data_IF_951780825821
#
_entry.id   IF_951780825821
#
_cell.length_a   1.000
_cell.length_b   1.000
_cell.length_c   1.000
_cell.angle_alpha   90.00
_cell.angle_beta   90.00
_cell.angle_gamma   90.00
#
_symmetry.space_group_name_H-M   'P 1'
#
loop_
_entity.id
_entity.type
_entity.pdbx_description
1 polymer ?
#
# COMPACT_ATOMS: atom_id res chain seq x y z
N UNK A 1 -7.20 14.91 53.47
CA UNK A 1 -5.74 15.11 53.23
C UNK A 1 -5.35 13.82 52.18
N UNK A 2 -5.35 13.98 50.97
CA UNK A 2 -5.33 12.90 50.09
C UNK A 2 -3.18 12.74 50.19
N UNK A 3 -3.40 11.59 50.48
CA UNK A 3 -1.54 11.64 50.21
C UNK A 3 -1.06 11.83 48.78
N UNK A 4 -0.05 11.90 48.73
CA UNK A 4 0.94 12.16 47.33
C UNK A 4 1.60 10.55 47.28
N UNK A 5 0.84 9.81 46.41
CA UNK A 5 1.50 8.67 46.21
C UNK A 5 2.44 8.94 44.75
N UNK A 6 3.55 9.75 45.13
CA UNK A 6 4.58 9.93 43.44
C UNK A 6 4.17 8.87 42.79
N UNK A 7 4.52 9.26 41.65
CA UNK A 7 4.91 8.48 40.45
C UNK A 7 6.38 7.21 40.06
N UNK A 8 6.75 7.98 41.20
CA UNK A 8 8.31 6.96 41.68
C UNK A 8 8.15 5.59 42.02
N UNK A 9 7.22 5.89 43.04
CA UNK A 9 6.51 4.59 44.00
C UNK A 9 6.12 3.21 43.07
N UNK A 10 5.37 3.90 41.92
CA UNK A 10 4.62 2.72 40.44
C UNK A 10 5.80 1.78 39.95
N UNK A 11 6.89 2.81 39.65
CA UNK A 11 8.06 2.49 38.56
C UNK A 11 9.05 1.22 39.36
N UNK A 12 9.26 1.57 40.81
CA UNK A 12 10.28 0.66 41.25
C UNK A 12 9.14 -0.68 41.84
N UNK A 13 8.09 -0.75 41.70
CA UNK A 13 7.42 -2.08 41.37
C UNK A 13 7.49 -2.99 40.58
N UNK A 14 7.66 -2.54 39.18
CA UNK A 14 7.96 -3.27 37.80
C UNK A 14 8.69 -3.23 37.47
N UNK A 15 10.19 -2.90 38.02
CA UNK A 15 11.58 -3.53 37.85
C UNK A 15 12.13 -4.52 38.32
N UNK A 16 11.45 -5.33 39.27
CA UNK A 16 12.23 -6.62 40.12
C UNK A 16 10.97 -7.56 40.42
N UNK A 17 10.95 -8.54 39.51
CA UNK A 17 10.42 -10.08 39.95
C UNK A 17 8.82 -10.15 39.27
N UNK A 18 8.47 -10.27 37.75
CA UNK A 18 7.23 -10.43 37.44
C UNK A 18 7.29 -11.04 36.18
N UNK A 19 7.85 -12.28 35.88
CA UNK A 19 8.00 -12.48 34.08
C UNK A 19 6.50 -13.02 33.84
N UNK A 20 5.91 -12.76 32.98
CA UNK A 20 5.21 -13.03 31.61
C UNK A 20 3.66 -13.34 32.51
N UNK A 21 3.45 -14.30 33.65
CA UNK A 21 2.66 -14.76 34.02
C UNK A 21 1.26 -13.89 35.09
N UNK A 22 1.98 -12.18 34.64
CA UNK A 22 0.58 -12.05 35.55
C UNK A 22 -0.49 -10.89 34.16
N UNK A 23 0.59 -10.83 33.42
CA UNK A 23 -0.62 -10.81 31.58
C UNK A 23 -0.91 -11.62 31.11
N UNK A 24 -0.84 -13.07 31.61
CA UNK A 24 -1.40 -14.24 30.91
C UNK A 24 -3.25 -14.28 31.99
N UNK A 25 -2.75 -13.32 33.23
CA UNK A 25 -4.54 -13.62 34.03
C UNK A 25 -5.35 -12.49 33.36
N UNK A 26 -4.63 -11.23 33.04
CA UNK A 26 -5.25 -10.28 31.85
C UNK A 26 -6.02 -9.95 31.06
N UNK A 27 -5.41 -11.24 29.97
CA UNK A 27 -5.82 -11.72 28.81
C UNK A 27 -6.92 -12.18 28.76
N UNK A 28 -7.82 -12.32 29.44
CA UNK A 28 -9.57 -12.82 29.65
C UNK A 28 -10.62 -11.57 29.99
N UNK A 29 -9.79 -10.86 30.91
CA UNK A 29 -10.57 -9.39 31.76
C UNK A 29 -11.49 -9.06 30.46
N UNK A 30 -12.76 -8.69 31.08
CA UNK A 30 -13.33 -7.67 30.30
C UNK A 30 -12.26 -5.95 30.17
N UNK A 31 -12.06 -5.44 28.80
CA UNK A 31 -11.38 -3.93 28.90
C UNK A 31 -11.92 -3.02 30.14
N UNK A 32 -12.67 -3.03 30.46
CA UNK A 32 -13.47 -2.28 31.14
C UNK A 32 -13.33 -2.35 32.54
N UNK A 33 -12.25 -3.72 32.98
CA UNK A 33 -12.05 -3.56 34.30
C UNK A 33 -10.44 -3.27 34.38
N UNK A 34 -9.71 -3.36 33.34
CA UNK A 34 -8.46 -3.10 33.06
C UNK A 34 -7.81 -1.78 33.16
N UNK A 35 -6.62 -1.47 34.29
CA UNK A 35 -5.84 -0.79 34.36
C UNK A 35 -5.05 0.42 32.79
N UNK A 36 -5.56 1.16 32.59
CA UNK A 36 -5.95 1.63 30.80
C UNK A 36 -4.07 1.84 30.28
N UNK A 37 -2.66 1.66 31.07
CA UNK A 37 -1.74 1.03 30.50
C UNK A 37 -1.12 -0.76 30.26
N UNK A 38 -2.18 -1.32 31.16
CA UNK A 38 -2.29 -2.86 30.75
C UNK A 38 -3.14 -2.68 29.37
N UNK A 39 -4.73 -2.50 29.34
CA UNK A 39 -5.52 -2.13 28.16
C UNK A 39 -4.70 -1.55 26.53
N UNK A 40 -3.59 -0.66 27.09
CA UNK A 40 -3.06 -0.40 25.91
C UNK A 40 -2.23 -1.01 25.10
N UNK A 41 -1.39 -1.96 26.30
CA UNK A 41 -0.04 -2.87 25.97
C UNK A 41 -1.00 -4.41 25.38
N UNK A 42 -1.77 -4.46 25.69
CA UNK A 42 -2.95 -5.34 25.30
C UNK A 42 -3.59 -5.55 24.06
N UNK A 43 -3.87 -4.04 23.67
CA UNK A 43 -4.62 -3.82 22.19
C UNK A 43 -3.19 -3.69 21.51
N UNK A 44 -2.19 -3.31 22.16
CA UNK A 44 -1.13 -2.98 20.65
C UNK A 44 -0.44 -4.64 20.36
N UNK A 45 -0.76 -5.60 21.34
CA UNK A 45 -0.16 -7.36 21.03
C UNK A 45 -1.75 -7.67 20.26
N UNK A 46 -2.32 -7.23 20.73
CA UNK A 46 -3.80 -7.95 19.53
C UNK A 46 -3.30 -8.02 18.31
N UNK A 47 -3.23 -9.34 17.32
CA UNK A 47 -2.49 -9.45 16.06
C UNK A 47 -3.44 -9.55 15.33
N UNK A 48 -3.59 -8.55 14.10
CA UNK A 48 -4.25 -8.15 13.04
C UNK A 48 -3.55 -9.39 11.73
N UNK A 49 -4.67 -10.13 12.00
CA UNK A 49 -4.51 -11.00 10.66
C UNK A 49 -3.63 -10.98 9.57
N UNK A 50 -2.91 -11.41 9.19
CA UNK A 50 -2.27 -11.38 8.06
C UNK A 50 -3.29 -11.62 6.25
N UNK A 51 -3.68 -10.86 5.51
CA UNK A 51 -4.27 -10.94 4.28
C UNK A 51 -3.30 -11.25 3.10
N UNK A 52 -3.36 -12.63 2.80
CA UNK A 52 -2.97 -12.95 1.77
C UNK A 52 -3.20 -12.64 0.36
N UNK A 53 -2.46 -11.88 0.03
CA UNK A 53 -3.20 -11.21 -1.47
C UNK A 53 -2.19 -11.72 -3.05
N UNK A 54 -1.24 -13.00 -1.91
CA UNK A 54 -0.63 -13.53 -3.09
C UNK A 54 -1.10 -14.47 -4.59
N UNK A 55 -0.84 -14.06 -5.63
CA UNK A 55 -1.28 -15.25 -6.50
C UNK A 55 -0.27 -15.79 -7.44
N UNK A 56 -0.62 -17.50 -8.22
CA UNK A 56 0.65 -18.22 -7.93
C UNK A 56 0.92 -17.77 -9.90
N UNK A 57 1.75 -17.71 -10.29
CA UNK A 57 2.90 -17.55 -11.05
C UNK A 57 3.50 -18.48 -11.77
N UNK A 58 3.92 -18.92 -12.81
CA UNK A 58 4.49 -20.16 -13.96
C UNK A 58 6.47 -19.62 -12.59
N UNK A 59 7.03 -21.11 -12.69
CA UNK A 59 8.09 -20.79 -11.82
C UNK A 59 9.48 -20.03 -12.99
N UNK A 60 8.88 -20.31 -14.15
CA UNK A 60 9.82 -19.02 -15.32
C UNK A 60 10.36 -18.08 -14.91
N UNK A 61 8.59 -17.10 -14.35
CA UNK A 61 8.53 -16.44 -14.60
C UNK A 61 9.47 -15.57 -13.58
N UNK A 62 9.52 -16.62 -12.40
CA UNK A 62 10.59 -15.94 -10.77
C UNK A 62 11.54 -16.01 -11.45
N UNK A 63 12.36 -17.22 -12.19
CA UNK A 63 13.64 -17.38 -12.68
C UNK A 63 13.97 -16.17 -13.65
N UNK A 64 13.24 -15.79 -14.20
CA UNK A 64 13.20 -14.54 -15.13
C UNK A 64 13.74 -12.95 -14.53
N UNK A 65 12.64 -12.63 -13.27
CA UNK A 65 12.93 -11.70 -12.49
C UNK A 65 14.42 -12.02 -11.55
N UNK A 66 14.81 -13.09 -11.09
CA UNK A 66 15.73 -13.17 -10.56
C UNK A 66 16.89 -12.83 -11.62
N UNK A 67 17.00 -13.39 -12.76
CA UNK A 67 18.00 -13.24 -13.71
C UNK A 67 18.29 -11.54 -13.95
N UNK A 68 17.17 -11.15 -13.77
CA UNK A 68 16.79 -9.60 -14.30
C UNK A 68 17.68 -8.84 -12.94
N UNK A 69 17.29 -8.85 -12.14
CA UNK A 69 17.98 -8.56 -10.78
C UNK A 69 19.63 -8.73 -10.71
N UNK A 70 19.91 -10.09 -10.86
CA UNK A 70 21.10 -10.11 -11.42
C UNK A 70 21.56 -9.61 -12.21
N UNK A 71 21.23 -9.14 -13.09
CA UNK A 71 21.79 -8.31 -14.51
C UNK A 71 21.89 -6.90 -14.07
N UNK A 72 20.92 -6.18 -13.37
CA UNK A 72 20.57 -4.98 -12.85
C UNK A 72 21.90 -5.34 -11.80
N UNK A 73 22.06 -5.48 -10.70
CA UNK A 73 23.54 -5.54 -9.89
C UNK A 73 24.54 -6.06 -10.21
N UNK A 74 24.96 -6.69 -11.27
CA UNK A 74 26.08 -7.28 -11.58
C UNK A 74 26.63 -5.30 -12.54
N UNK A 75 25.57 -5.02 -13.35
CA UNK A 75 25.66 -3.20 -13.95
C UNK A 75 25.90 -2.50 -13.14
N UNK A 76 25.41 -2.58 -11.83
CA UNK A 76 24.98 -1.66 -10.64
C UNK A 76 27.14 -1.49 -10.29
N UNK A 77 27.71 -2.66 -9.46
CA UNK A 77 28.45 -2.59 -9.05
C UNK A 77 29.73 -2.37 -10.19
N UNK A 78 29.78 -3.02 -11.34
CA UNK A 78 30.79 -2.47 -12.46
C UNK A 78 30.85 -0.93 -12.73
N UNK A 79 29.50 -0.43 -12.84
CA UNK A 79 28.91 0.82 -12.97
C UNK A 79 30.06 2.15 -11.28
N UNK A 80 29.88 1.36 -10.27
CA UNK A 80 30.84 1.68 -9.24
C UNK A 80 32.41 1.75 -9.53
N UNK A 81 32.64 0.86 -10.15
CA UNK A 81 34.24 0.62 -10.12
C UNK A 81 34.80 1.61 -11.40
N UNK A 82 34.20 2.06 -11.81
CA UNK A 82 34.44 3.30 -13.22
C UNK A 82 34.45 4.47 -12.03
N UNK A 83 33.94 5.27 -11.04
CA UNK A 83 33.57 6.11 -10.19
C UNK A 83 34.69 6.78 -9.53
N UNK A 84 35.21 7.69 -10.08
CA UNK A 84 36.34 8.21 -9.31
C UNK A 84 35.94 8.76 -7.65
N UNK A 85 36.80 8.51 -6.85
CA UNK A 85 36.37 8.99 -5.50
C UNK A 85 36.45 10.40 -5.62
N UNK A 86 37.42 11.18 -6.05
CA UNK A 86 36.76 12.59 -6.59
C UNK A 86 35.91 13.28 -7.13
N UNK A 87 34.71 12.49 -7.99
CA UNK A 87 34.01 12.68 -8.59
C UNK A 87 32.04 12.56 -7.62
N UNK A 88 33.01 12.12 -6.52
CA UNK A 88 31.64 12.19 -5.36
C UNK A 88 31.60 13.20 -4.80
N UNK A 89 30.62 14.07 -4.99
CA UNK A 89 30.59 15.62 -4.20
C UNK A 89 30.14 15.54 -2.62
N UNK A 90 31.33 15.83 -2.32
CA UNK A 90 31.00 16.12 -0.30
C UNK A 90 30.32 16.79 0.00
N UNK A 91 29.01 17.58 -0.54
CA UNK A 91 28.37 18.12 -0.02
C UNK A 91 26.92 16.91 -0.24
N UNK A 92 26.97 15.80 -1.06
CA UNK A 92 26.52 15.06 -1.46
C UNK A 92 26.49 13.33 -0.58
N UNK A 93 27.82 13.40 -0.28
CA UNK A 93 28.55 12.09 0.04
C UNK A 93 27.44 11.22 1.02
N UNK A 94 26.65 11.73 1.75
CA UNK A 94 26.14 10.45 2.82
C UNK A 94 25.06 10.33 1.75
N UNK A 95 24.19 10.98 0.70
CA UNK A 95 23.36 10.56 -0.16
C UNK A 95 23.50 9.66 -1.10
N UNK A 96 25.25 9.88 -1.84
CA UNK A 96 25.51 9.10 -2.99
C UNK A 96 26.02 7.38 -2.01
N UNK A 97 26.71 7.86 -1.48
CA UNK A 97 26.89 6.38 -0.32
C UNK A 97 26.49 5.67 0.31
N UNK A 98 24.75 6.27 0.63
CA UNK A 98 23.68 5.22 0.87
C UNK A 98 23.16 4.86 -0.35
N UNK A 99 23.74 5.39 -1.57
CA UNK A 99 23.19 4.78 -2.90
C UNK A 99 23.75 3.38 -3.26
N UNK A 100 25.33 3.59 -2.71
CA UNK A 100 26.10 2.22 -3.00
C UNK A 100 25.15 1.02 -2.09
N UNK A 101 25.20 1.49 -0.45
CA UNK A 101 24.00 0.24 0.62
C UNK A 101 23.65 -0.02 -0.50
N UNK A 102 22.49 0.46 -1.00
CA UNK A 102 21.71 0.02 -1.80
C UNK A 102 21.56 -1.32 -2.75
N UNK A 103 22.68 -1.42 -3.22
CA UNK A 103 23.03 -2.85 -4.11
C UNK A 103 22.86 -3.43 -3.12
N UNK A 104 23.73 -3.77 -2.12
CA UNK A 104 23.67 -4.60 -0.96
C UNK A 104 21.91 -5.19 -0.40
N UNK A 105 21.04 -4.75 -0.25
CA UNK A 105 19.88 -4.33 -0.51
C UNK A 105 19.24 -5.66 -1.70
N UNK A 106 19.89 -5.48 -2.79
CA UNK A 106 19.62 -6.03 -4.13
C UNK A 106 19.92 -7.51 -4.29
N UNK A 107 21.06 -7.61 -3.49
CA UNK A 107 21.69 -9.07 -3.29
C UNK A 107 21.01 -9.68 -2.30
N UNK A 108 20.95 -9.51 -1.12
CA UNK A 108 19.92 -9.41 -0.04
C UNK A 108 18.17 -9.95 -0.55
N UNK A 109 17.98 -9.48 -1.23
CA UNK A 109 16.38 -9.67 -2.43
C UNK A 109 16.57 -11.18 -2.90
N UNK A 110 17.75 -10.93 -3.47
CA UNK A 110 18.17 -12.73 -4.11
C UNK A 110 18.67 -13.40 -3.39
N UNK A 111 19.17 -13.37 -2.33
CA UNK A 111 19.07 -14.39 -1.00
C UNK A 111 17.82 -14.93 -0.28
N UNK A 112 17.25 -13.98 -0.35
CA UNK A 112 15.95 -14.28 0.26
C UNK A 112 14.45 -14.90 -0.51
N UNK A 113 14.73 -14.41 -1.36
CA UNK A 113 13.83 -15.17 -2.61
C UNK A 113 14.48 -16.82 -3.32
N UNK A 114 15.66 -16.77 -2.93
CA UNK A 114 15.96 -18.65 -3.34
C UNK A 114 14.95 -19.38 -2.12
N UNK A 115 14.44 -20.75 -3.02
CA UNK A 115 13.89 -21.33 -2.79
C UNK A 115 11.97 -20.88 -2.71
N UNK A 116 12.10 -19.79 -2.81
CA UNK A 116 10.46 -18.70 -2.74
C UNK A 116 9.55 -19.48 -3.77
N UNK A 117 8.44 -19.87 -3.40
CA UNK A 117 7.18 -20.34 -4.27
C UNK A 117 7.13 -18.81 -5.32
N UNK A 118 6.30 -20.07 -6.57
CA UNK A 118 6.71 -18.57 -7.55
C UNK A 118 4.69 -18.32 -7.56
N UNK A 119 5.25 -17.29 -6.77
CA UNK A 119 4.04 -15.84 -6.43
C UNK A 119 4.06 -14.14 -6.64
N UNK A 120 3.05 -14.01 -7.05
CA UNK A 120 3.33 -12.37 -7.42
C UNK A 120 4.15 -11.48 -5.92
N UNK A 121 4.20 -11.96 -5.15
CA UNK A 121 5.04 -11.63 -3.62
C UNK A 121 6.64 -11.62 -3.69
N UNK A 122 7.05 -13.04 -4.33
CA UNK A 122 7.49 -12.94 -4.26
C UNK A 122 8.51 -12.16 -5.58
N UNK A 123 7.76 -12.20 -6.57
CA UNK A 123 8.20 -11.23 -8.08
C UNK A 123 8.20 -10.18 -7.43
N UNK A 124 7.21 -9.52 -6.39
CA UNK A 124 7.39 -8.04 -5.43
C UNK A 124 8.66 -7.91 -4.88
N UNK A 125 9.21 -9.06 -3.90
CA UNK A 125 10.33 -8.69 -3.52
C UNK A 125 11.44 -8.59 -4.27
N UNK A 126 11.50 -9.72 -5.86
CA UNK A 126 12.72 -9.21 -6.82
C UNK A 126 12.30 -8.04 -7.39
N UNK A 127 11.30 -7.25 -6.97
CA UNK A 127 11.14 -6.29 -8.21
C UNK A 127 11.89 -5.22 -7.41
N UNK A 128 11.54 -5.42 -6.03
CA UNK A 128 11.98 -4.40 -5.18
C UNK A 128 13.70 -4.58 -4.74
N UNK A 129 14.21 -5.83 -4.82
CA UNK A 129 15.77 -5.80 -5.24
C UNK A 129 16.19 -4.83 -6.54
N UNK A 130 15.07 -5.04 -7.76
CA UNK A 130 15.41 -4.22 -8.88
C UNK A 130 15.34 -2.99 -8.95
N UNK A 131 14.49 -2.50 -8.09
CA UNK A 131 14.41 -1.16 -7.67
C UNK A 131 15.38 -0.76 -6.92
N UNK A 132 16.32 -0.83 -5.63
CA UNK A 132 16.97 -0.78 -5.19
C UNK A 132 18.57 -1.05 -6.22
N UNK A 133 19.29 -2.00 -6.88
CA UNK A 133 20.03 -1.96 -7.47
C UNK A 133 20.19 -1.39 -9.03
N UNK A 134 18.88 -0.76 -9.23
CA UNK A 134 18.69 0.36 -10.34
C UNK A 134 19.09 1.75 -9.68
N UNK A 135 18.40 2.00 -8.19
CA UNK A 135 19.24 2.73 -7.86
C UNK A 135 20.77 3.45 -7.71
N UNK A 136 20.94 2.42 -7.09
CA UNK A 136 22.85 2.54 -7.03
C UNK A 136 23.42 2.79 -8.33
N UNK A 137 22.93 1.99 -9.65
CA UNK A 137 23.30 1.70 -10.95
C UNK A 137 23.68 3.03 -11.55
N UNK A 138 22.27 4.14 -11.21
CA UNK A 138 21.84 5.34 -11.93
C UNK A 138 22.34 6.44 -10.91
N UNK A 139 22.82 6.08 -9.66
CA UNK A 139 23.61 7.24 -8.95
C UNK A 139 25.10 7.12 -9.44
N UNK A 140 25.80 5.35 -9.78
CA UNK A 140 27.45 5.50 -10.42
C UNK A 140 27.06 6.10 -11.75
N UNK A 141 26.24 6.24 -12.36
CA UNK A 141 26.29 6.73 -13.86
C UNK A 141 25.95 7.95 -14.04
N UNK A 142 25.32 8.79 -13.22
CA UNK A 142 25.27 9.95 -12.37
C UNK A 142 25.93 11.05 -12.36
N UNK A 143 26.63 10.49 -11.40
CA UNK A 143 28.68 10.89 -10.86
C UNK A 143 29.60 11.07 -11.93
N UNK A 144 29.77 9.37 -12.69
CA UNK A 144 30.51 10.02 -13.82
C UNK A 144 30.29 10.18 -15.25
N UNK A 145 29.31 10.82 -14.99
CA UNK A 145 28.75 11.56 -16.50
C UNK A 145 28.28 10.69 -17.48
N UNK A 146 28.19 9.14 -17.18
CA UNK A 146 28.23 7.51 -17.92
C UNK A 146 26.69 7.90 -18.66
N UNK A 147 26.17 8.60 -18.71
CA UNK A 147 24.81 9.26 -19.81
C UNK A 147 24.18 9.43 -20.88
N UNK A 148 23.36 8.58 -21.67
CA UNK A 148 22.95 9.69 -23.20
C UNK A 148 21.51 9.60 -22.96
N UNK A 149 21.05 11.21 -22.71
CA UNK A 149 19.60 11.67 -22.26
C UNK A 149 19.07 11.35 -23.60
N UNK A 150 19.44 11.40 -25.06
CA UNK A 150 18.67 10.77 -26.07
C UNK A 150 18.18 9.16 -26.12
N UNK A 151 19.65 8.43 -25.71
CA UNK A 151 18.82 6.59 -25.66
C UNK A 151 18.28 6.41 -24.56
N UNK A 152 17.65 7.50 -23.32
CA UNK A 152 16.77 6.99 -22.45
C UNK A 152 15.44 7.49 -23.20
N UNK A 153 15.27 8.65 -23.18
CA UNK A 153 14.02 8.80 -24.52
C UNK A 153 13.92 7.84 -25.41
N UNK A 154 15.12 7.15 -25.82
CA UNK A 154 14.28 6.29 -27.15
C UNK A 154 13.95 5.42 -26.23
N UNK A 155 14.84 4.51 -25.26
CA UNK A 155 14.05 3.60 -24.13
C UNK A 155 12.88 3.58 -23.55
N UNK A 156 12.57 4.62 -23.31
CA UNK A 156 11.40 5.31 -22.72
C UNK A 156 10.04 5.05 -23.77
N UNK A 157 10.22 5.50 -25.10
CA UNK A 157 9.33 5.42 -25.87
C UNK A 157 9.23 4.15 -26.49
N UNK A 158 10.04 3.30 -26.27
CA UNK A 158 9.93 2.24 -26.96
C UNK A 158 9.47 0.99 -25.86
N UNK A 159 9.72 1.16 -24.62
CA UNK A 159 8.69 0.92 -23.39
C UNK A 159 7.63 0.80 -23.45
N UNK A 160 7.21 2.09 -23.61
CA UNK A 160 5.41 2.75 -23.50
C UNK A 160 5.34 1.91 -25.00
N UNK A 161 5.80 1.52 -26.31
CA UNK A 161 5.20 1.01 -27.44
C UNK A 161 5.09 -0.24 -26.77
N UNK A 162 6.02 -0.83 -26.27
CA UNK A 162 6.12 -2.57 -25.39
C UNK A 162 4.65 -2.41 -24.46
N UNK A 163 4.31 -1.67 -23.95
CA UNK A 163 3.27 -1.81 -23.15
C UNK A 163 1.63 -1.48 -23.06
N UNK A 164 1.73 -0.69 -24.45
CA UNK A 164 0.39 -0.58 -25.49
C UNK A 164 0.51 -1.76 -26.19
N UNK A 165 1.43 -2.27 -27.08
CA UNK A 165 1.14 -3.67 -28.05
C UNK A 165 0.77 -5.01 -26.67
N UNK A 166 1.23 -4.85 -25.56
CA UNK A 166 0.65 -5.91 -24.51
C UNK A 166 -0.77 -5.51 -24.02
N UNK A 167 -1.08 -4.00 -23.67
CA UNK A 167 -2.26 -3.90 -23.25
C UNK A 167 -3.73 -4.35 -24.35
N UNK A 168 -2.87 -4.36 -25.88
CA UNK A 168 -4.02 -4.42 -27.39
C UNK A 168 -4.06 -6.35 -27.24
N UNK A 169 -2.97 -7.12 -26.50
CA UNK A 169 -3.32 -8.24 -26.97
C UNK A 169 -3.86 -8.65 -25.48
N UNK A 170 -4.44 -8.11 -24.58
CA UNK A 170 -4.94 -8.84 -23.16
C UNK A 170 -6.33 -8.84 -23.69
N UNK A 171 -7.14 -9.75 -23.02
CA UNK A 171 -8.86 -9.99 -22.67
C UNK A 171 -9.48 -10.03 -21.36
N UNK A 172 -10.55 -9.59 -21.19
CA UNK A 172 -11.22 -10.21 -19.94
C UNK A 172 -11.84 -11.50 -20.05
N UNK A 173 -11.68 -12.40 -20.68
CA UNK A 173 -12.12 -13.54 -20.85
C UNK A 173 -11.51 -14.56 -19.54
N UNK A 174 -12.74 -14.92 -18.76
CA UNK A 174 -12.44 -15.90 -17.20
C UNK A 174 -12.84 -17.08 -16.57
N UNK A 175 -12.06 -18.13 -16.28
CA UNK A 175 -12.73 -19.16 -15.75
C UNK A 175 -14.00 -19.04 -14.56
N UNK A 176 -13.11 -18.56 -13.93
CA UNK A 176 -14.06 -17.84 -13.09
C UNK A 176 -14.20 -16.55 -12.56
N UNK A 177 -14.85 -15.77 -12.40
CA UNK A 177 -15.03 -14.49 -12.41
C UNK A 177 -14.04 -13.78 -11.30
N UNK A 178 -14.24 -14.69 -9.82
CA UNK A 178 -13.36 -14.19 -8.59
C UNK A 178 -11.93 -14.32 -8.44
N UNK A 179 -11.11 -15.32 -8.53
CA UNK A 179 -10.35 -15.28 -9.26
C UNK A 179 -9.75 -14.71 -10.48
N UNK A 180 -10.29 -14.48 -11.52
CA UNK A 180 -9.81 -13.90 -12.80
C UNK A 180 -9.92 -12.41 -12.86
N UNK A 181 -10.65 -11.93 -12.23
CA UNK A 181 -10.84 -10.48 -11.50
C UNK A 181 -9.70 -9.66 -11.24
N UNK A 182 -9.38 -10.97 -9.87
CA UNK A 182 -7.96 -10.71 -9.22
C UNK A 182 -6.62 -10.45 -10.11
N UNK A 183 -6.62 -11.44 -10.80
CA UNK A 183 -5.72 -11.30 -11.96
C UNK A 183 -5.19 -10.13 -13.34
N UNK A 184 -6.74 -9.91 -13.59
CA UNK A 184 -6.52 -8.78 -14.44
C UNK A 184 -6.38 -7.44 -13.91
N UNK A 185 -6.74 -7.72 -12.38
CA UNK A 185 -6.21 -6.45 -11.65
C UNK A 185 -4.98 -6.61 -11.83
N UNK A 186 -4.43 -7.01 -10.49
CA UNK A 186 -3.06 -7.40 -10.65
C UNK A 186 -1.72 -7.29 -12.06
N UNK A 187 -2.31 -7.75 -13.27
CA UNK A 187 -1.39 -6.90 -14.50
C UNK A 187 -1.86 -5.79 -14.65
N UNK A 188 -3.12 -5.71 -14.71
CA UNK A 188 -3.02 -3.99 -15.15
C UNK A 188 -2.53 -3.18 -14.63
N UNK A 189 -2.60 -3.28 -12.71
CA UNK A 189 -1.75 -2.52 -11.65
C UNK A 189 -0.13 -2.44 -12.22
N UNK A 190 0.39 -3.38 -12.26
CA UNK A 190 1.54 -3.85 -13.06
C UNK A 190 1.81 -2.86 -14.41
N UNK A 191 0.93 -2.57 -15.49
CA UNK A 191 0.58 -2.09 -16.78
C UNK A 191 0.96 -0.45 -16.06
N UNK A 192 -0.30 0.11 -15.19
CA UNK A 192 -0.31 1.24 -15.01
C UNK A 192 1.01 1.64 -13.87
N UNK A 193 1.88 0.68 -13.24
CA UNK A 193 3.20 1.25 -12.79
C UNK A 193 4.03 1.30 -13.97
N UNK A 194 3.99 0.78 -14.29
CA UNK A 194 5.15 0.55 -15.74
C UNK A 194 5.06 1.77 -16.77
N UNK A 195 3.68 1.96 -16.89
CA UNK A 195 3.63 3.70 -17.96
C UNK A 195 4.24 4.81 -16.93
N UNK A 196 3.73 4.68 -15.50
CA UNK A 196 4.21 5.98 -14.87
C UNK A 196 5.64 6.02 -14.37
N UNK A 197 6.58 4.52 -14.97
CA UNK A 197 7.98 4.88 -14.60
C UNK A 197 8.60 5.15 -16.04
N UNK A 198 7.56 4.91 -17.30
CA UNK A 198 8.22 5.05 -18.38
C UNK A 198 8.48 6.55 -18.63
N UNK A 199 7.06 7.10 -18.35
CA UNK A 199 6.74 8.38 -18.20
C UNK A 199 7.96 9.25 -17.34
N UNK A 200 8.21 8.80 -16.54
CA UNK A 200 9.29 9.53 -15.62
C UNK A 200 10.90 10.17 -16.16
N UNK A 201 10.46 9.82 -17.51
CA UNK A 201 12.16 10.44 -18.20
C UNK A 201 11.62 11.83 -18.89
N UNK A 202 12.61 12.88 -18.61
CA UNK A 202 12.27 13.88 -18.68
C UNK A 202 12.11 14.41 -20.53
N UNK A 203 11.11 14.70 -20.95
CA UNK A 203 10.63 14.92 -21.97
C UNK A 203 11.79 15.69 -23.60
N UNK A 204 11.26 15.60 -24.88
CA UNK A 204 11.90 16.31 -25.72
C UNK A 204 12.08 17.73 -25.84
N UNK A 205 11.35 18.78 -24.62
CA UNK A 205 10.82 20.11 -24.47
C UNK A 205 11.70 20.38 -23.24
N UNK A 206 12.58 19.48 -22.36
CA UNK A 206 12.93 19.09 -21.06
C UNK A 206 14.31 20.25 -21.47
N UNK A 207 14.69 21.56 -20.85
CA UNK A 207 16.01 22.20 -21.50
C UNK A 207 16.68 21.25 -20.28
N UNK A 208 18.00 21.05 -21.23
CA UNK A 208 19.07 20.00 -20.66
C UNK A 208 19.63 20.39 -20.06
N UNK A 209 20.02 21.77 -19.40
CA UNK A 209 20.71 22.44 -18.57
C UNK A 209 19.69 22.42 -16.88
N UNK A 210 18.57 22.24 -17.29
CA UNK A 210 17.80 21.99 -16.38
C UNK A 210 17.58 21.28 -15.38
N UNK A 211 17.86 19.99 -15.98
CA UNK A 211 17.97 18.47 -16.30
C UNK A 211 18.93 17.99 -15.01
N UNK A 212 18.70 18.36 -13.50
CA UNK A 212 19.56 17.90 -12.51
C UNK A 212 19.88 16.71 -12.41
N UNK A 213 21.14 16.06 -11.91
CA UNK A 213 21.49 14.67 -11.63
C UNK A 213 20.70 13.91 -10.93
N UNK A 214 20.23 14.55 -10.06
CA UNK A 214 19.13 13.85 -9.55
C UNK A 214 17.54 13.31 -10.57
N UNK A 215 17.23 14.31 -11.60
CA UNK A 215 16.48 13.43 -12.69
C UNK A 215 16.69 12.54 -13.71
N UNK A 216 18.22 12.41 -13.89
CA UNK A 216 18.65 11.70 -14.55
C UNK A 216 18.81 10.13 -13.56
N UNK A 217 19.18 10.31 -12.43
CA UNK A 217 19.16 9.13 -11.58
C UNK A 217 17.34 8.70 -11.91
N UNK A 218 16.68 9.93 -11.45
CA UNK A 218 15.20 9.10 -11.55
C UNK A 218 15.10 8.33 -12.64
N UNK A 219 15.43 8.62 -13.61
CA UNK A 219 14.75 8.60 -15.00
C UNK A 219 15.38 7.06 -15.75
N UNK A 220 17.12 7.05 -14.93
CA UNK A 220 17.52 5.42 -15.38
C UNK A 220 17.23 4.52 -14.20
N UNK A 221 16.86 4.53 -13.32
CA UNK A 221 15.97 3.85 -12.10
C UNK A 221 14.77 3.68 -12.69
N UNK A 222 13.65 4.67 -13.32
CA UNK A 222 12.62 4.43 -13.47
C UNK A 222 12.64 3.26 -14.61
N UNK A 223 13.61 3.83 -15.49
CA UNK A 223 13.43 2.76 -16.96
C UNK A 223 13.39 1.19 -16.35
N UNK A 224 14.43 0.99 -15.76
CA UNK A 224 14.85 -0.87 -15.04
C UNK A 224 13.82 -1.09 -14.55
N UNK A 225 13.25 -0.31 -13.59
CA UNK A 225 11.36 -0.61 -12.91
C UNK A 225 10.46 -1.00 -14.09
N UNK A 226 10.22 0.14 -14.54
CA UNK A 226 9.36 -0.02 -15.50
C UNK A 226 9.30 -1.19 -16.62
N UNK A 227 10.79 -1.84 -17.07
CA UNK A 227 10.53 -3.10 -18.18
C UNK A 227 10.31 -4.32 -16.39
N UNK A 228 10.34 -4.20 -15.55
CA UNK A 228 10.30 -5.18 -14.80
C UNK A 228 8.97 -5.47 -14.16
N UNK A 229 8.72 -4.02 -14.06
CA UNK A 229 6.68 -3.93 -14.17
C UNK A 229 5.71 -4.77 -14.88
N UNK A 230 6.37 -4.57 -16.49
CA UNK A 230 5.76 -4.78 -17.29
C UNK A 230 6.13 -6.42 -17.68
N UNK A 231 6.78 -6.78 -17.42
CA UNK A 231 7.76 -8.36 -17.47
C UNK A 231 6.52 -9.25 -16.23
N UNK A 232 6.59 -8.41 -14.81
CA UNK A 232 5.63 -9.01 -13.71
C UNK A 232 4.21 -9.22 -14.64
N UNK A 233 3.24 -7.86 -15.13
CA UNK A 233 2.43 -7.77 -15.95
C UNK A 233 2.45 -9.08 -16.94
N UNK A 234 2.68 -9.17 -17.68
CA UNK A 234 3.15 -10.69 -18.77
C UNK A 234 2.87 -11.88 -17.78
N UNK A 235 3.88 -11.73 -17.18
CA UNK A 235 3.94 -13.24 -16.19
C UNK A 235 2.67 -13.17 -15.25
N UNK A 236 1.78 -12.35 -14.62
CA UNK A 236 1.03 -12.89 -13.95
C UNK A 236 -0.32 -13.02 -14.86
N UNK A 237 -0.33 -12.19 -15.76
CA UNK A 237 -1.66 -12.63 -17.35
C UNK A 237 -1.60 -13.61 -17.64
N UNK A 238 -0.30 -14.23 -18.32
CA UNK A 238 0.08 -15.37 -18.96
C UNK A 238 -0.30 -16.61 -17.71
N UNK A 239 -0.03 -16.57 -16.30
CA UNK A 239 -0.67 -17.65 -15.47
C UNK A 239 -2.37 -17.45 -15.14
N UNK A 240 -2.80 -16.15 -15.80
CA UNK A 240 -4.37 -16.30 -15.76
C UNK A 240 -4.62 -16.83 -17.19
N UNK A 241 -4.03 -16.57 -18.45
CA UNK A 241 -4.43 -17.69 -19.60
C UNK A 241 -4.02 -18.79 -19.44
N UNK A 242 -3.43 -19.45 -18.69
CA UNK A 242 -3.04 -20.91 -18.65
C UNK A 242 -4.50 -21.36 -17.73
N UNK A 243 -4.97 -20.83 -16.63
CA UNK A 243 -6.53 -21.17 -16.12
C UNK A 243 -7.42 -21.08 -16.90
N UNK A 244 -7.38 -20.07 -18.17
CA UNK A 244 -8.63 -20.17 -19.06
C UNK A 244 -8.67 -21.50 -20.68
N UNK A 245 -7.20 -21.63 -20.41
CA UNK A 245 -7.33 -22.32 -22.26
C UNK A 245 -7.63 -23.56 -22.08
N UNK A 246 -7.72 -24.00 -20.72
CA UNK A 246 -8.53 -25.54 -20.85
C UNK A 246 -9.98 -25.34 -19.72
N UNK A 247 -10.34 -24.13 -19.56
CA UNK A 247 -11.98 -23.83 -18.88
C UNK A 247 -13.41 -24.05 -20.08
N UNK A 248 -14.04 -25.03 -19.56
CA UNK A 248 -15.42 -25.70 -20.42
C UNK A 248 -16.16 -24.53 -20.14
N UNK A 249 -16.04 -23.57 -19.63
CA UNK A 249 -17.25 -22.05 -20.22
C UNK A 249 -15.98 -20.77 -19.45
N UNK A 250 -15.99 -19.93 -20.26
CA UNK A 250 -15.58 -18.74 -20.28
C UNK A 250 -16.86 -17.33 -19.85
N UNK A 251 -16.11 -16.44 -19.15
CA UNK A 251 -17.38 -15.42 -19.11
C UNK A 251 -16.23 -14.10 -19.40
N UNK A 252 -16.94 -13.30 -20.08
CA UNK A 252 -15.94 -11.83 -20.88
C UNK A 252 -16.39 -11.09 -19.58
N UNK A 253 -16.21 -10.46 -18.89
CA UNK A 253 -15.91 -9.46 -17.89
C UNK A 253 -16.17 -8.14 -17.97
N UNK A 254 -15.62 -7.78 -19.52
CA UNK A 254 -15.32 -6.68 -20.19
C UNK A 254 -17.17 -5.80 -19.94
N UNK A 255 -18.41 -6.08 -20.79
CA UNK A 255 -19.11 -5.71 -20.12
C UNK A 255 -19.76 -5.00 -18.51
N UNK A 256 -19.72 -6.29 -17.83
CA UNK A 256 -19.98 -5.45 -16.54
C UNK A 256 -18.93 -5.08 -16.14
N UNK A 257 -17.47 -4.93 -15.94
CA UNK A 257 -16.77 -4.20 -15.04
C UNK A 257 -17.13 -2.35 -15.91
N UNK A 258 -17.48 -2.35 -16.77
CA UNK A 258 -17.24 -1.19 -17.66
C UNK A 258 -18.79 -0.66 -16.79
N UNK A 259 -19.64 -0.94 -16.62
CA UNK A 259 -20.94 -0.71 -16.05
C UNK A 259 -20.87 -0.51 -15.12
N UNK A 260 -19.97 -1.56 -14.08
CA UNK A 260 -19.97 -1.27 -12.68
C UNK A 260 -18.96 -0.04 -12.34
N UNK A 261 -17.98 0.26 -13.01
CA UNK A 261 -17.52 1.45 -12.39
C UNK A 261 -17.89 2.75 -12.87
N UNK A 262 -18.47 2.40 -13.45
CA UNK A 262 -19.34 3.81 -14.12
C UNK A 262 -20.44 3.95 -12.86
N UNK A 263 -21.34 2.98 -12.13
CA UNK A 263 -21.80 3.06 -11.49
C UNK A 263 -21.58 3.38 -10.19
N UNK A 264 -19.79 3.09 -9.86
CA UNK A 264 -19.27 3.10 -8.53
C UNK A 264 -18.87 4.28 -8.79
N UNK A 265 -18.55 5.43 -9.81
CA UNK A 265 -18.26 6.45 -10.16
C UNK A 265 -19.53 7.69 -9.37
N UNK A 266 -20.60 7.20 -9.58
CA UNK A 266 -21.93 7.61 -9.97
C UNK A 266 -21.88 7.55 -8.77
N UNK A 267 -22.09 6.62 -7.57
CA UNK A 267 -22.49 6.69 -6.21
C UNK A 267 -21.39 7.77 -5.25
N UNK A 268 -20.08 7.30 -5.96
CA UNK A 268 -19.05 8.31 -4.75
C UNK A 268 -19.17 10.04 -5.05
N UNK A 269 -19.79 10.32 -6.01
CA UNK A 269 -19.70 11.86 -6.20
C UNK A 269 -21.04 11.98 -6.02
N UNK A 270 -22.37 11.09 -5.41
CA UNK A 270 -23.12 11.32 -4.78
C UNK A 270 -22.87 11.24 -3.01
N UNK A 271 -22.46 10.59 -2.89
CA UNK A 271 -21.47 10.02 -1.75
C UNK A 271 -20.56 11.41 -0.51
N UNK A 272 -19.61 11.46 -1.62
CA UNK A 272 -19.08 12.58 -0.91
C UNK A 272 -18.70 14.44 -1.48
N UNK A 273 -18.67 14.95 -0.38
CA UNK A 273 -18.56 16.42 -0.53
C UNK A 273 -17.33 16.51 -1.77
N UNK A 274 -17.64 18.06 -2.52
CA UNK A 274 -16.30 18.51 -2.94
C UNK A 274 -15.08 18.96 -2.10
N UNK A 275 -13.89 18.62 -2.20
CA UNK A 275 -12.39 18.79 -1.22
C UNK A 275 -12.88 20.10 -0.56
N UNK A 276 -13.78 21.10 -0.93
CA UNK A 276 -13.32 22.75 -0.30
C UNK A 276 -14.36 22.49 0.70
N UNK A 277 -15.83 22.18 0.49
CA UNK A 277 -16.88 21.94 1.42
C UNK A 277 -16.67 21.01 2.45
N UNK A 278 -15.64 19.89 2.35
CA UNK A 278 -15.46 18.98 3.26
C UNK A 278 -14.30 19.55 3.87
N UNK A 279 -13.49 20.36 3.49
CA UNK A 279 -12.49 21.26 4.54
C UNK A 279 -12.97 22.14 5.52
N UNK A 280 -14.07 23.16 4.94
CA UNK A 280 -14.60 23.70 5.48
C UNK A 280 -15.80 23.39 6.79
N UNK A 281 -16.60 22.27 6.13
CA UNK A 281 -17.06 21.43 7.32
C UNK A 281 -16.58 20.45 8.22
N UNK A 282 -15.67 19.80 8.07
CA UNK A 282 -14.36 19.35 8.72
C UNK A 282 -13.26 20.27 9.99
N UNK A 283 -13.13 21.03 8.86
CA UNK A 283 -12.19 21.78 10.02
C UNK A 283 -12.19 23.58 10.10
N UNK A 284 -13.56 23.69 10.83
CA UNK A 284 -13.73 25.18 10.48
C UNK A 284 -12.77 26.03 11.03
N UNK A 285 -12.42 27.82 11.42
CA UNK A 285 -11.16 28.53 11.65
C UNK A 285 -11.37 28.47 13.14
N UNK A 286 -12.08 28.60 13.75
CA UNK A 286 -11.91 28.38 14.66
C UNK A 286 -11.34 27.38 16.38
N UNK A 287 -10.46 26.31 14.93
CA UNK A 287 -10.00 24.68 15.06
C UNK A 287 -9.20 24.94 16.39
N UNK A 288 -9.83 24.31 17.59
CA UNK A 288 -8.23 23.47 18.51
C UNK A 288 -7.65 22.40 18.46
N UNK A 289 -6.52 22.46 18.93
CA UNK A 289 -5.83 21.18 18.88
C UNK A 289 -6.38 20.05 19.85
N UNK A 290 -7.47 20.01 19.52
CA UNK A 290 -8.16 19.00 20.56
C UNK A 290 -8.41 17.26 20.12
N UNK A 291 -8.61 15.91 20.77
CA UNK A 291 -8.90 15.24 20.50
C UNK A 291 -9.65 14.56 19.31
N UNK A 292 -10.65 15.51 19.61
CA UNK A 292 -12.10 15.45 18.30
C UNK A 292 -11.04 15.59 16.91
N UNK A 293 -10.25 16.93 16.70
CA UNK A 293 -10.44 17.55 15.58
C UNK A 293 -8.81 16.62 15.32
N UNK A 294 -7.83 16.01 15.80
CA UNK A 294 -7.05 14.55 15.91
C UNK A 294 -7.79 13.29 15.16
N UNK A 295 -8.41 12.83 15.53
CA UNK A 295 -9.58 11.90 14.92
C UNK A 295 -10.33 12.26 13.98
N UNK A 296 -10.96 13.61 13.63
CA UNK A 296 -11.49 14.23 12.69
C UNK A 296 -10.00 13.66 11.18
N UNK A 297 -8.79 14.76 11.73
CA UNK A 297 -7.53 14.78 10.79
C UNK A 297 -7.15 13.34 10.76
N UNK A 298 -7.02 12.24 10.85
CA UNK A 298 -6.93 10.92 10.99
C UNK A 298 -7.94 10.40 9.52
N UNK A 299 -9.14 10.26 10.46
CA UNK A 299 -10.52 10.12 9.16
C UNK A 299 -10.04 10.64 7.81
N UNK A 300 -10.46 11.78 8.22
CA UNK A 300 -9.92 12.76 6.15
C UNK A 300 -8.83 11.85 5.98
N UNK A 301 -7.94 12.08 6.17
CA UNK A 301 -6.30 12.08 5.74
C UNK A 301 -6.40 10.59 5.38
N UNK A 302 -6.76 9.71 5.80
CA UNK A 302 -6.79 8.10 5.52
C UNK A 302 -8.11 7.74 4.90
N UNK A 303 -9.34 8.52 5.12
CA UNK A 303 -10.40 7.72 4.80
C UNK A 303 -11.04 8.97 3.49
N UNK A 304 -10.52 10.68 3.51
CA UNK A 304 -11.22 11.24 2.42
C UNK A 304 -10.14 11.49 1.22
N UNK A 305 -8.98 12.25 1.94
CA UNK A 305 -7.95 12.86 1.07
C UNK A 305 -7.01 11.53 0.22
N UNK A 306 -6.97 10.22 0.90
CA UNK A 306 -6.12 9.07 0.30
C UNK A 306 -6.16 8.59 -0.77
N UNK A 307 -5.86 8.46 -1.63
CA UNK A 307 -6.29 7.96 -3.53
C UNK A 307 -7.09 6.97 -2.49
N UNK A 308 -7.70 6.39 -1.32
CA UNK A 308 -8.66 5.53 -1.23
C UNK A 308 -9.97 5.69 -1.37
N UNK A 309 -10.53 7.07 -1.11
CA UNK A 309 -11.93 7.01 -1.59
C UNK A 309 -12.07 8.28 -2.75
N UNK A 310 -11.72 8.78 -3.70
CA UNK A 310 -11.23 9.35 -4.91
C UNK A 310 -10.42 8.38 -5.94
N UNK A 311 -10.84 7.71 -6.71
CA UNK A 311 -10.16 6.97 -7.99
C UNK A 311 -9.23 7.79 -8.53
N UNK A 312 -8.12 8.39 -9.03
CA UNK A 312 -7.55 8.95 -9.96
C UNK A 312 -8.17 9.19 -11.30
N UNK A 313 -8.88 10.68 -11.47
CA UNK A 313 -9.53 11.05 -13.05
C UNK A 313 -8.29 11.06 -13.59
N UNK A 314 -8.43 10.15 -14.51
CA UNK A 314 -7.25 10.89 -16.16
C UNK A 314 -6.67 9.26 -16.98
N UNK A 315 -5.57 9.49 -15.98
CA UNK A 315 -4.37 8.65 -16.94
C UNK A 315 -4.72 7.07 -16.53
N UNK A 316 -5.57 6.76 -15.64
CA UNK A 316 -5.66 5.02 -15.27
C UNK A 316 -6.78 4.55 -16.02
N UNK A 317 -7.25 5.45 -17.09
CA UNK A 317 -8.49 5.33 -17.87
C UNK A 317 -8.11 4.57 -19.67
N UNK A 318 -6.53 4.25 -19.69
CA UNK A 318 -6.09 4.02 -21.09
C UNK A 318 -6.05 2.78 -21.61
N UNK A 319 -7.16 1.70 -21.70
CA UNK A 319 -7.38 0.34 -21.88
C UNK A 319 -7.17 -0.40 -20.26
N UNK A 320 -7.70 -0.01 -18.93
CA UNK A 320 -7.16 -0.53 -17.67
C UNK A 320 -8.24 -0.59 -17.09
N UNK A 321 -9.25 -1.81 -17.38
CA UNK A 321 -10.61 -1.76 -17.30
C UNK A 321 -11.03 -2.61 -15.78
N UNK A 322 -10.33 -3.40 -15.13
CA UNK A 322 -10.04 -4.33 -14.38
C UNK A 322 -9.83 -3.44 -13.40
N UNK A 323 -8.31 -2.50 -13.38
CA UNK A 323 -7.93 -2.16 -12.39
C UNK A 323 -8.72 -0.70 -11.68
N UNK A 324 -9.44 0.16 -13.30
CA UNK A 324 -10.76 1.26 -12.74
C UNK A 324 -11.58 0.37 -12.24
N UNK A 325 -12.38 -0.82 -12.27
CA UNK A 325 -13.16 -0.99 -11.55
C UNK A 325 -12.60 -1.47 -10.30
N UNK A 326 -11.95 -1.75 -9.70
CA UNK A 326 -11.51 -1.96 -8.69
C UNK A 326 -11.43 -1.42 -8.04
N UNK A 327 -10.28 0.03 -8.24
CA UNK A 327 -9.90 0.97 -7.59
C UNK A 327 -11.37 1.61 -7.48
N UNK A 328 -12.06 1.71 -8.04
CA UNK A 328 -13.79 2.61 -7.87
C UNK A 328 -13.97 1.34 -6.79
N UNK A 329 -14.44 0.53 -6.61
CA UNK A 329 -14.90 -0.57 -5.56
C UNK A 329 -14.69 -0.54 -4.44
N UNK A 330 -12.92 -0.46 -4.33
CA UNK A 330 -12.20 -0.23 -3.10
C UNK A 330 -12.50 1.60 -2.80
N UNK A 331 -12.90 2.36 -4.04
CA UNK A 331 -12.92 4.25 -3.66
C UNK A 331 -14.35 4.40 -2.84
N UNK A 332 -15.80 3.47 -3.51
CA UNK A 332 -17.10 3.32 -2.87
C UNK A 332 -17.03 2.85 -1.67
N UNK A 333 -16.13 1.80 -1.06
CA UNK A 333 -15.97 1.19 0.02
C UNK A 333 -15.53 2.04 1.15
N UNK A 334 -14.22 2.93 0.70
CA UNK A 334 -14.10 3.91 1.49
C UNK A 334 -14.49 5.54 1.77
N UNK A 335 -15.33 5.48 0.77
CA UNK A 335 -16.35 6.66 1.08
C UNK A 335 -17.80 6.51 1.79
N UNK A 336 -18.12 5.00 1.80
CA UNK A 336 -19.34 4.40 2.87
C UNK A 336 -18.70 4.55 4.12
N UNK A 337 -16.92 3.78 4.31
CA UNK A 337 -16.34 3.85 5.63
C UNK A 337 -16.32 5.05 6.06
N UNK A 338 -16.16 5.99 5.35
CA UNK A 338 -15.47 7.33 5.93
C UNK A 338 -16.84 8.10 6.32
N UNK A 339 -17.91 7.85 6.05
CA UNK A 339 -18.80 8.87 6.35
C UNK A 339 -19.66 8.03 7.39
N UNK A 340 -19.56 6.94 7.52
CA UNK A 340 -20.26 6.05 8.32
C UNK A 340 -19.33 6.32 9.43
N UNK A 341 -18.02 6.49 9.74
CA UNK A 341 -16.67 6.50 10.62
C UNK A 341 -17.34 8.07 11.26
N UNK A 342 -17.22 8.94 10.45
CA UNK A 342 -17.80 10.71 10.56
C UNK A 342 -18.71 10.19 11.99
N UNK A 343 -20.01 9.85 11.30
CA UNK A 343 -21.20 9.94 12.09
C UNK A 343 -20.72 8.97 13.29
N UNK A 344 -20.28 7.92 13.39
CA UNK A 344 -19.98 7.40 14.65
C UNK A 344 -18.94 8.23 15.95
N UNK A 345 -18.00 8.68 15.05
CA UNK A 345 -16.84 9.63 15.32
C UNK A 345 -17.39 10.95 16.77
N UNK A 346 -18.46 11.63 15.33
CA UNK A 346 -19.26 12.48 16.27
C UNK A 346 -20.25 12.26 17.56
N UNK A 347 -20.72 10.93 17.13
CA UNK A 347 -21.61 10.60 18.54
C UNK A 347 -20.78 10.23 19.93
N UNK A 348 -19.49 9.31 19.88
CA UNK A 348 -18.76 9.66 20.71
C UNK A 348 -18.06 10.21 21.38
N UNK A 349 -17.76 11.32 20.71
CA UNK A 349 -17.58 12.82 21.10
C UNK A 349 -18.70 13.41 21.78
N UNK A 350 -19.29 13.30 21.43
CA UNK A 350 -21.11 13.57 22.06
C UNK A 350 -21.03 13.37 23.56
N UNK A 351 -20.82 11.67 23.55
CA UNK A 351 -21.09 11.02 24.88
C UNK A 351 -20.04 10.86 26.04
N UNK A 352 -19.01 11.44 25.82
CA UNK A 352 -18.02 11.65 26.80
C UNK A 352 -16.42 11.45 26.34
N UNK A 353 -16.21 11.75 25.27
CA UNK A 353 -15.11 11.45 24.54
C UNK A 353 -14.80 9.78 24.66
N UNK A 354 -13.32 9.87 23.55
CA UNK A 354 -12.68 8.72 23.66
C UNK A 354 -11.58 8.40 23.86
N UNK A 355 -11.92 7.53 25.38
CA UNK A 355 -10.77 7.05 25.62
C UNK A 355 -10.48 5.26 25.36
N UNK A 356 -8.99 5.19 25.67
CA UNK A 356 -8.65 3.49 25.59
C UNK A 356 -9.43 2.31 26.10
N UNK A 357 -9.91 2.41 26.23
CA UNK A 357 -10.98 1.12 26.59
C UNK A 357 -12.40 1.51 25.31
N UNK A 358 -12.79 2.50 24.32
CA UNK A 358 -13.63 2.89 23.25
C UNK A 358 -12.28 1.98 21.98
N UNK A 359 -11.31 2.33 22.07
CA UNK A 359 -10.57 1.96 21.10
C UNK A 359 -9.93 0.78 21.08
N UNK A 360 -9.69 0.42 22.07
CA UNK A 360 -9.64 -1.21 22.60
C UNK A 360 -10.88 -2.14 21.89
N UNK A 361 -11.64 -1.90 22.11
CA UNK A 361 -13.17 -2.66 22.22
C UNK A 361 -13.39 -2.59 20.64
N UNK A 362 -12.97 -1.40 19.36
CA UNK A 362 -13.28 -1.09 18.55
C UNK A 362 -12.15 -1.70 17.67
N UNK A 363 -10.74 -1.82 17.82
CA UNK A 363 -9.65 -2.64 17.61
C UNK A 363 -10.57 -4.12 17.64
N UNK A 364 -10.73 -4.53 18.47
CA UNK A 364 -11.34 -5.97 18.62
C UNK A 364 -12.24 -6.33 17.63
N UNK A 365 -13.28 -5.56 17.46
CA UNK A 365 -14.47 -5.14 16.59
C UNK A 365 -14.08 -5.40 14.99
N UNK A 366 -12.84 -4.37 14.72
CA UNK A 366 -12.08 -4.70 13.17
C UNK A 366 -11.64 -5.92 13.14
N UNK A 367 -10.93 -6.63 14.12
CA UNK A 367 -9.86 -7.69 13.91
C UNK A 367 -10.96 -9.14 13.73
N UNK A 368 -12.04 -9.30 14.45
CA UNK A 368 -13.02 -10.18 14.41
C UNK A 368 -13.91 -10.09 13.10
N UNK A 369 -13.89 -8.80 12.88
CA UNK A 369 -14.39 -8.81 11.30
C UNK A 369 -13.58 -9.38 10.18
N UNK A 370 -12.25 -8.97 10.39
CA UNK A 370 -11.25 -9.49 9.23
C UNK A 370 -11.35 -10.35 9.41
N UNK A 371 -11.16 -11.47 10.83
CA UNK A 371 -10.87 -12.76 10.61
C UNK A 371 -11.84 -13.43 10.02
N UNK A 372 -13.65 -13.05 10.30
CA UNK A 372 -14.38 -13.98 9.66
C UNK A 372 -14.71 -13.79 8.36
N UNK A 373 -14.03 -12.46 8.15
CA UNK A 373 -14.24 -12.41 6.62
C UNK A 373 -13.52 -13.36 5.90
N UNK A 374 -11.87 -13.26 6.33
CA UNK A 374 -10.75 -14.26 5.98
C UNK A 374 -11.36 -15.91 5.92
N UNK A 375 -12.08 -15.87 7.26
CA UNK A 375 -12.93 -16.99 7.20
C UNK A 375 -13.49 -17.45 6.48
N UNK A 376 -14.55 -17.20 5.75
CA UNK A 376 -15.51 -16.86 4.77
C UNK A 376 -14.86 -16.74 3.32
N UNK A 377 -13.87 -16.18 3.21
CA UNK A 377 -13.73 -15.77 1.90
C UNK A 377 -12.55 -16.66 1.29
N UNK A 378 -12.61 -17.58 0.23
CA UNK A 378 -11.97 -18.57 -0.19
C UNK A 378 -11.54 -17.75 -1.31
N UNK A 379 -11.80 -16.41 -2.08
CA UNK A 379 -11.53 -15.68 -3.74
C UNK A 379 -10.34 -14.81 -3.06
N UNK A 380 -9.51 -14.59 -4.04
CA UNK A 380 -8.35 -13.52 -3.90
C UNK A 380 -8.88 -12.14 -3.71
N UNK A 381 -9.76 -11.82 -4.47
CA UNK A 381 -10.47 -10.52 -4.54
C UNK A 381 -11.06 -9.75 -3.27
N UNK A 382 -11.91 -10.75 -2.57
CA UNK A 382 -12.03 -10.36 -1.19
C UNK A 382 -10.95 -9.74 -0.06
N UNK A 383 -9.97 -10.55 -0.62
CA UNK A 383 -8.59 -10.37 -0.03
C UNK A 383 -7.94 -9.20 -0.81
N UNK A 384 -8.12 -8.78 -1.42
CA UNK A 384 -7.89 -7.42 -2.17
C UNK A 384 -8.38 -6.34 -1.75
N UNK A 385 -9.66 -6.28 -1.45
CA UNK A 385 -10.75 -5.23 -0.37
C UNK A 385 -10.38 -5.07 0.94
N UNK A 386 -9.93 -6.58 1.81
CA UNK A 386 -9.33 -6.39 2.92
C UNK A 386 -8.21 -5.87 3.37
N UNK A 387 -7.16 -5.90 1.55
CA UNK A 387 -5.86 -5.60 1.81
C UNK A 387 -5.83 -4.01 3.00
N UNK A 388 -6.76 -2.62 2.40
CA UNK A 388 -6.80 -1.57 3.06
C UNK A 388 -7.18 -1.53 4.12
N UNK A 389 -8.13 -2.17 5.06
CA UNK A 389 -8.75 -2.31 6.48
C UNK A 389 -7.66 -2.76 6.99
N UNK A 390 -7.20 -3.55 6.60
CA UNK A 390 -5.90 -4.61 7.56
C UNK A 390 -4.76 -3.71 8.23
N UNK A 391 -4.78 -2.82 6.87
CA UNK A 391 -3.23 -1.28 7.09
C UNK A 391 -3.92 -1.00 7.96
N UNK A 392 -5.33 -0.50 7.73
CA UNK A 392 -6.20 1.08 8.64
C UNK A 392 -5.85 0.27 9.91
N UNK A 393 -6.33 -0.73 10.76
CA UNK A 393 -6.06 -1.59 11.70
C UNK A 393 -4.73 -1.51 11.87
N UNK A 394 -3.74 -1.41 11.59
CA UNK A 394 -1.80 -1.76 11.84
C UNK A 394 -1.49 -0.13 12.13
N UNK A 395 -2.53 0.80 11.23
CA UNK A 395 -2.06 2.03 11.58
C UNK A 395 -2.32 2.73 12.42
N UNK A 396 -3.75 2.43 13.06
CA UNK A 396 -4.23 2.72 14.31
C UNK A 396 -3.25 2.16 15.69
N UNK A 397 -2.66 1.52 15.50
CA UNK A 397 -1.49 0.84 16.66
C UNK A 397 -0.60 2.01 17.09
N UNK A 398 -0.34 2.44 15.73
CA UNK A 398 1.29 3.65 15.60
C UNK A 398 1.18 4.83 16.60
N UNK A 399 -0.13 5.35 16.69
CA UNK A 399 -0.21 6.61 17.46
C UNK A 399 -0.20 6.15 18.97
N UNK A 400 -0.49 4.75 19.39
CA UNK A 400 -0.12 4.28 20.32
C UNK A 400 1.37 4.23 21.03
N UNK A 401 1.83 4.06 20.17
CA UNK A 401 3.46 4.29 20.91
C UNK A 401 3.95 2.56 20.10
N UNK A 402 3.82 2.44 19.18
CA UNK A 402 4.39 0.96 18.62
C UNK A 402 5.21 1.25 17.36
N UNK A 403 5.19 2.57 17.27
CA UNK A 403 6.38 3.04 16.65
C UNK A 403 6.84 4.69 17.11
N UNK A 404 8.06 5.12 18.27
CA UNK A 404 8.03 6.31 18.15
C UNK A 404 8.16 7.30 17.56
N UNK A 405 8.30 7.13 16.08
CA UNK A 405 8.11 8.30 15.14
C UNK A 405 6.63 9.12 15.04
N UNK A 406 6.17 8.23 15.73
CA UNK A 406 4.52 8.63 15.61
C UNK A 406 4.14 8.45 17.28
N UNK A 407 4.68 9.48 17.83
CA UNK A 407 4.07 9.41 19.33
C UNK A 407 2.95 10.52 19.13
N UNK A 408 2.04 10.68 19.81
CA UNK A 408 0.58 11.49 19.62
C UNK A 408 0.54 12.40 20.53
N UNK A 409 -0.16 13.42 20.82
CA UNK A 409 -0.98 13.70 22.18
C UNK A 409 -2.03 13.40 22.26
N UNK A 410 -2.85 12.99 21.54
CA UNK A 410 -4.08 12.17 21.46
C UNK A 410 -4.03 10.59 20.80
N UNK A 411 -3.42 9.97 21.66
CA UNK A 411 -3.50 8.75 20.94
C UNK A 411 -4.32 7.67 20.50
N UNK A 412 -5.71 7.63 21.94
CA UNK A 412 -6.74 6.91 21.41
C UNK A 412 -7.36 7.74 20.86
N UNK A 413 -7.49 8.74 20.43
CA UNK A 413 -8.53 9.55 19.24
C UNK A 413 -8.14 9.02 17.97
N UNK A 414 -6.65 9.21 17.53
CA UNK A 414 -6.47 8.63 16.22
C UNK A 414 -6.42 7.19 16.34
N UNK A 415 -6.02 6.81 17.57
CA UNK A 415 -6.47 5.27 17.00
C UNK A 415 -8.02 4.67 16.96
N UNK A 416 -8.97 5.07 17.32
CA UNK A 416 -9.80 4.95 17.38
C UNK A 416 -10.40 5.45 16.16
N UNK A 417 -9.93 6.44 15.71
CA UNK A 417 -10.14 6.82 14.11
C UNK A 417 -10.08 5.54 13.14
N UNK A 418 -8.64 5.07 13.83
CA UNK A 418 -8.91 4.19 12.37
C UNK A 418 -8.90 3.02 12.33
N UNK A 419 -9.23 2.09 13.75
CA UNK A 419 -9.79 0.94 13.76
C UNK A 419 -11.38 1.49 13.62
N UNK A 420 -11.92 2.41 13.81
CA UNK A 420 -13.49 2.80 13.10
C UNK A 420 -13.49 2.55 12.01
N UNK A 421 -12.84 3.45 11.38
CA UNK A 421 -12.74 3.39 9.39
C UNK A 421 -12.23 2.18 9.27
N UNK A 422 -11.66 1.13 9.52
CA UNK A 422 -11.43 -0.29 9.32
C UNK A 422 -12.74 -1.52 9.46
N UNK A 423 -12.92 -1.09 10.77
CA UNK A 423 -14.16 -1.84 10.66
C UNK A 423 -16.08 -1.43 9.56
N UNK A 424 -15.98 -0.12 9.62
CA UNK A 424 -17.19 0.12 8.61
C UNK A 424 -16.51 -0.16 7.14
N UNK A 425 -15.25 -0.46 6.75
CA UNK A 425 -14.82 -0.73 5.05
C UNK A 425 -15.00 -1.94 5.58
N UNK A 426 -14.94 -2.68 6.37
CA UNK A 426 -15.13 -4.11 6.68
C UNK A 426 -16.06 -4.92 6.29
N UNK A 427 -17.09 -4.30 6.94
CA UNK A 427 -18.79 -4.45 7.04
C UNK A 427 -19.57 -4.26 5.79
N UNK A 428 -18.36 -3.52 4.68
CA UNK A 428 -18.81 -3.11 3.27
C UNK A 428 -18.19 -3.89 2.15
N UNK A 429 -17.10 -4.88 2.72
CA UNK A 429 -16.30 -5.31 1.83
C UNK A 429 -17.44 -6.74 0.70
N UNK A 430 -17.88 -7.35 1.66
CA UNK A 430 -18.90 -8.35 0.59
C UNK A 430 -19.94 -7.96 -0.48
N UNK A 431 -20.62 -6.45 -0.02
CA UNK A 431 -21.18 -6.18 -0.67
C UNK A 431 -20.82 -5.17 -2.06
N UNK A 432 -19.18 -4.48 -2.06
CA UNK A 432 -18.68 -4.30 -2.70
C UNK A 432 -18.40 -5.23 -3.78
N UNK A 433 -17.69 -6.79 -2.65
CA UNK A 433 -17.44 -7.78 -4.20
C UNK A 433 -18.60 -8.38 -5.18
N UNK A 434 -19.98 -8.21 -4.30
CA UNK A 434 -20.79 -9.18 -4.60
C UNK A 434 -21.34 -7.80 -6.39
N UNK A 435 -21.21 -6.49 -5.73
CA UNK A 435 -21.18 -5.84 -6.68
C UNK A 435 -20.52 -5.92 -8.37
N UNK A 436 -19.19 -6.06 -7.69
CA UNK A 436 -17.99 -6.51 -8.51
C UNK A 436 -17.99 -7.38 -9.81
N UNK A 437 -18.54 -8.55 -9.24
CA UNK A 437 -18.68 -9.97 -10.23
C UNK A 437 -20.30 -9.90 -11.04
N UNK A 438 -20.19 -10.39 -11.80
CA UNK A 438 -21.39 -10.97 -13.02
C UNK A 438 -21.95 -11.97 -12.25
#
# INVERSE_FOLDING_TARGET
MPSELSRRTLLGGFAVGGTAASVAGYRFLPPDILPAPILEERTKRRSVPEVDTSLPVAPEALESSRAHLREVVDRAAAAWENVDESDVDSEQEEFDRGLESSLEIGREQLAETEGADPTTDALSALRYGVNRAAWSLAAAKAISEAYDLGTLRRRSKRLLGEIDDFVASTSYEVADPRRGLAYCYRTERAIHSARLKADNVPGEDADESDIHQRGVVEAIRSLAQGRRWLSDAKAVYHAHRSNVADAGRITDLEPHLDRTRREFADRIDGLLLDRTTAIERYFPDDGGEGPRERATNELFNNGYSSAGARPPTGRLRSGLLALAAVEHAKALQHARGFTSAMERLDSAFADGGVGMALAARTKREATDRLRRLLADADDPITRELAARPREEIAIGDWPLGVNPQFESEYPHAEAYAMYLLAAENLERTSEIRDALLP
#
